data_IF_854688729217
#
_entry.id   IF_854688729217
#
_cell.length_a   1.000
_cell.length_b   1.000
_cell.length_c   1.000
_cell.angle_alpha   90.00
_cell.angle_beta   90.00
_cell.angle_gamma   90.00
#
_symmetry.space_group_name_H-M   'P 1'
#
loop_
_entity.id
_entity.type
_entity.pdbx_description
1 polymer ?
#
# COMPACT_ATOMS: atom_id res chain seq x y z
N UNK A 1 4.59 -17.36 -22.88
CA UNK A 1 3.99 -18.62 -21.32
C UNK A 1 3.05 -17.70 -20.97
N UNK A 2 1.92 -18.38 -20.18
CA UNK A 2 0.91 -17.73 -19.45
C UNK A 2 1.83 -17.56 -18.32
N UNK A 3 1.83 -16.50 -17.35
CA UNK A 3 2.31 -16.02 -16.04
C UNK A 3 1.11 -16.73 -14.85
N UNK A 4 1.47 -17.20 -15.00
CA UNK A 4 0.07 -18.17 -13.85
C UNK A 4 0.76 -18.12 -12.42
N UNK A 5 -0.64 -17.17 -11.66
CA UNK A 5 -0.10 -17.20 -10.16
C UNK A 5 -0.45 -18.80 -9.41
N UNK A 6 0.77 -18.78 -8.94
CA UNK A 6 0.73 -20.43 -8.28
C UNK A 6 0.71 -20.64 -6.84
N UNK A 7 1.43 -19.27 -6.07
CA UNK A 7 1.09 -19.65 -4.64
C UNK A 7 0.85 -17.87 -3.89
N UNK A 8 -0.11 -17.91 -3.24
CA UNK A 8 0.18 -16.68 -2.28
C UNK A 8 0.16 -16.97 -1.13
N UNK A 9 0.62 -16.19 -0.40
CA UNK A 9 0.63 -16.20 1.56
C UNK A 9 0.82 -14.92 2.15
N UNK A 10 0.11 -14.89 3.12
CA UNK A 10 0.14 -13.59 3.98
C UNK A 10 0.32 -13.72 5.09
N UNK A 11 1.26 -12.30 6.15
CA UNK A 11 1.31 -12.50 7.72
C UNK A 11 1.05 -11.06 7.76
N UNK A 12 0.95 -11.11 9.18
CA UNK A 12 0.86 -10.09 10.12
C UNK A 12 2.36 -9.51 10.12
N UNK A 13 2.60 -8.00 10.04
CA UNK A 13 3.69 -7.65 10.58
C UNK A 13 3.36 -6.14 10.79
N UNK A 14 4.18 -5.42 11.40
CA UNK A 14 3.66 -4.04 11.62
C UNK A 14 4.09 -2.87 10.63
N UNK A 15 3.55 -1.67 11.06
CA UNK A 15 3.52 -0.41 10.76
C UNK A 15 4.54 0.50 11.28
N UNK A 16 4.75 1.54 10.69
CA UNK A 16 5.88 2.45 11.28
C UNK A 16 5.02 3.03 12.43
N UNK A 17 3.91 3.09 12.94
CA UNK A 17 3.71 3.15 14.31
C UNK A 17 3.34 2.10 15.49
N UNK A 18 3.77 1.11 15.03
CA UNK A 18 3.89 -0.21 15.75
C UNK A 18 2.66 -0.96 15.72
N UNK A 19 1.31 -0.86 15.12
CA UNK A 19 0.10 -1.21 14.75
C UNK A 19 0.22 -2.93 13.39
N UNK A 20 -0.35 -3.42 13.71
CA UNK A 20 -0.78 -4.43 12.68
C UNK A 20 -1.16 -4.18 11.27
N UNK A 21 0.05 -4.58 10.29
CA UNK A 21 -0.73 -4.36 8.82
C UNK A 21 -0.64 -5.61 8.08
N UNK A 22 -1.19 -5.89 6.92
CA UNK A 22 -1.02 -7.44 6.40
C UNK A 22 0.21 -6.99 5.26
N UNK A 23 1.06 -8.23 5.03
CA UNK A 23 2.18 -8.50 4.03
C UNK A 23 1.84 -9.52 3.38
N UNK A 24 1.57 -9.15 2.13
CA UNK A 24 1.13 -10.57 1.00
C UNK A 24 2.60 -10.56 0.31
N UNK A 25 2.80 -12.02 -0.01
CA UNK A 25 3.89 -12.86 -0.89
C UNK A 25 3.02 -13.23 -1.76
N UNK A 26 3.31 -13.45 -3.49
CA UNK A 26 2.55 -13.77 -4.51
C UNK A 26 3.59 -14.46 -5.27
N UNK A 27 3.71 -15.78 -5.45
CA UNK A 27 4.94 -16.53 -6.41
C UNK A 27 4.33 -17.11 -7.65
N UNK A 28 4.62 -16.85 -8.63
CA UNK A 28 4.08 -17.84 -10.57
C UNK A 28 5.08 -18.61 -10.53
N UNK A 29 4.08 -19.09 -11.37
CA UNK A 29 4.58 -20.27 -12.00
C UNK A 29 6.07 -20.34 -12.80
N UNK A 30 6.40 -19.28 -13.21
CA UNK A 30 7.93 -19.22 -13.50
C UNK A 30 9.06 -18.87 -12.44
N UNK A 31 8.49 -19.10 -11.35
CA UNK A 31 9.23 -18.60 -9.45
C UNK A 31 9.65 -17.16 -9.49
N UNK A 32 8.88 -16.07 -10.60
CA UNK A 32 8.83 -14.80 -10.36
C UNK A 32 8.40 -14.54 -9.18
N UNK A 33 8.36 -13.81 -8.13
CA UNK A 33 7.86 -13.27 -6.99
C UNK A 33 7.11 -11.93 -6.75
N UNK A 34 6.56 -11.23 -5.89
CA UNK A 34 6.50 -10.38 -5.84
C UNK A 34 6.00 -10.06 -3.76
N UNK A 35 5.85 -9.03 -3.28
CA UNK A 35 5.84 -8.96 -2.30
C UNK A 35 5.51 -7.09 -1.99
N UNK A 36 3.98 -7.19 -1.29
CA UNK A 36 3.60 -6.35 -0.59
C UNK A 36 3.09 -6.03 0.81
N UNK A 37 3.53 -4.86 1.80
CA UNK A 37 2.87 -4.24 2.78
C UNK A 37 1.59 -3.43 2.45
N UNK A 38 1.05 -3.59 3.35
CA UNK A 38 -0.21 -2.59 3.09
C UNK A 38 -0.25 -1.33 3.82
N UNK A 39 -0.50 -0.25 4.01
CA UNK A 39 -0.23 1.24 4.60
C UNK A 39 -1.46 0.79 5.35
N UNK A 40 -1.24 1.43 6.53
CA UNK A 40 -2.91 1.77 7.69
C UNK A 40 -3.03 3.63 7.47
N UNK A 41 -3.86 3.73 7.42
CA UNK A 41 -4.49 5.11 7.53
C UNK A 41 -5.25 5.52 8.78
N UNK A 42 -4.58 6.98 9.22
CA UNK A 42 -5.42 7.53 10.53
C UNK A 42 -6.52 7.95 10.39
N UNK A 43 -6.89 8.30 9.02
CA UNK A 43 -7.96 9.34 9.26
C UNK A 43 -9.23 7.83 8.25
N UNK A 44 -10.83 7.59 8.64
CA UNK A 44 -11.31 6.86 7.90
C UNK A 44 -12.41 7.64 7.69
N UNK A 45 -12.28 7.88 6.07
CA UNK A 45 -13.59 8.71 5.76
C UNK A 45 -14.96 7.61 5.69
N UNK A 46 -15.75 8.03 5.65
CA UNK A 46 -17.20 7.56 5.31
C UNK A 46 -17.44 6.49 4.51
N UNK A 47 -16.99 7.10 3.58
CA UNK A 47 -17.11 6.70 2.21
C UNK A 47 -15.73 5.73 1.42
N UNK A 48 -14.94 5.79 2.40
CA UNK A 48 -13.81 4.83 1.84
C UNK A 48 -13.76 3.24 2.37
N UNK A 49 -12.63 2.49 1.18
CA UNK A 49 -12.76 1.28 1.32
C UNK A 49 -12.33 0.75 3.02
N UNK A 50 -13.02 0.12 3.37
CA UNK A 50 -12.70 -0.56 4.68
C UNK A 50 -11.85 -1.69 4.76
N UNK A 51 -10.37 -1.05 6.08
CA UNK A 51 -9.40 -2.25 6.57
C UNK A 51 -10.21 -3.24 7.43
N UNK A 52 -10.35 -4.46 7.21
CA UNK A 52 -10.55 -5.46 7.95
C UNK A 52 -9.88 -5.48 9.53
N UNK A 53 -9.85 -5.21 10.77
CA UNK A 53 -9.67 -5.07 11.90
C UNK A 53 -10.05 -6.06 13.11
N UNK A 54 -9.32 -7.08 13.76
CA UNK A 54 -9.76 -8.61 14.15
C UNK A 54 -11.14 -7.72 15.55
N UNK A 55 -10.73 -6.85 16.01
CA UNK A 55 -11.55 -6.10 17.30
C UNK A 55 -10.85 -6.57 18.45
N UNK A 56 -10.62 -7.87 18.52
CA UNK A 56 -9.78 -8.44 19.89
C UNK A 56 -8.75 -7.96 21.10
N UNK A 57 -9.48 -7.17 22.09
CA UNK A 57 -9.17 -6.22 22.74
C UNK A 57 -7.47 -6.32 23.46
N UNK A 58 -7.47 -8.02 23.76
CA UNK A 58 -6.28 -9.06 24.27
C UNK A 58 -4.84 -8.53 23.38
N UNK A 59 -5.30 -8.60 21.96
CA UNK A 59 -4.33 -8.34 20.98
C UNK A 59 -4.52 -6.80 20.42
N UNK A 60 -3.01 -6.49 20.33
CA UNK A 60 -2.96 -5.11 19.70
C UNK A 60 -3.75 -3.89 19.86
N UNK A 61 -4.91 -4.21 20.96
CA UNK A 61 -5.66 -3.23 21.34
C UNK A 61 -6.86 -3.23 20.68
N UNK A 62 -7.31 -4.47 20.11
CA UNK A 62 -8.28 -4.38 18.83
C UNK A 62 -8.00 -4.41 17.10
N UNK A 63 -6.61 -3.98 17.20
CA UNK A 63 -5.81 -3.68 15.85
C UNK A 63 -5.44 -4.61 15.41
N UNK A 64 -5.44 -5.72 15.80
CA UNK A 64 -4.77 -6.97 15.10
C UNK A 64 -5.58 -7.15 13.72
N UNK A 65 -5.04 -8.39 12.45
CA UNK A 65 -5.36 -8.08 11.47
C UNK A 65 -5.07 -9.94 10.69
N UNK A 66 -5.27 -10.76 11.73
CA UNK A 66 -5.25 -11.87 11.55
C UNK A 66 -6.60 -12.51 10.25
N UNK A 67 -7.96 -11.92 11.01
CA UNK A 67 -9.01 -12.34 9.63
C UNK A 67 -8.66 -11.76 8.42
N UNK A 68 -8.15 -10.80 8.17
CA UNK A 68 -7.73 -10.16 6.93
C UNK A 68 -6.58 -11.10 6.30
N UNK A 69 -5.88 -11.39 7.45
CA UNK A 69 -4.45 -12.32 6.68
C UNK A 69 -5.01 -13.77 6.40
N UNK A 70 -5.91 -14.40 7.19
CA UNK A 70 -6.84 -15.47 6.93
C UNK A 70 -7.53 -15.30 5.58
N UNK A 71 -7.87 -14.38 4.91
CA UNK A 71 -8.86 -14.17 3.92
C UNK A 71 -7.94 -14.05 2.74
N UNK A 72 -7.02 -13.93 2.92
CA UNK A 72 -5.80 -14.01 1.86
C UNK A 72 -5.17 -15.22 1.86
N UNK A 73 -5.13 -16.40 2.50
CA UNK A 73 -4.20 -17.64 2.84
C UNK A 73 -5.47 -18.63 2.75
N UNK A 74 -6.79 -18.28 2.52
CA UNK A 74 -7.67 -19.43 2.41
C UNK A 74 -8.37 -18.66 1.58
N UNK A 75 -9.44 -17.71 1.82
CA UNK A 75 -10.89 -17.36 0.80
C UNK A 75 -9.97 -16.96 -0.42
N UNK A 76 -9.07 -15.52 -0.69
CA UNK A 76 -8.67 -15.35 -2.27
C UNK A 76 -8.06 -15.83 -2.73
N UNK A 77 -7.11 -17.15 -2.09
CA UNK A 77 -7.08 -18.47 -3.06
C UNK A 77 -7.80 -18.95 -4.19
N UNK A 78 -8.57 -19.56 -3.94
CA UNK A 78 -10.01 -19.91 -4.46
C UNK A 78 -10.77 -19.34 -5.99
N UNK A 79 -10.04 -18.05 -5.99
CA UNK A 79 -10.90 -17.35 -7.12
C UNK A 79 -9.17 -16.79 -8.09
N UNK A 80 -8.13 -16.59 -7.41
CA UNK A 80 -7.30 -16.06 -7.92
C UNK A 80 -6.11 -17.27 -8.79
N UNK A 81 -5.83 -18.45 -8.04
CA UNK A 81 -4.85 -19.52 -8.55
C UNK A 81 -5.24 -19.47 -9.57
N UNK A 82 -4.07 -20.13 -10.50
CA UNK A 82 -4.11 -20.23 -11.79
C UNK A 82 -4.35 -19.38 -12.88
N UNK A 83 -5.01 -18.24 -12.36
CA UNK A 83 -4.81 -16.47 -13.03
C UNK A 83 -3.77 -15.84 -13.62
N UNK A 84 -3.97 -15.47 -15.07
CA UNK A 84 -2.91 -14.75 -15.46
C UNK A 84 -2.40 -13.34 -14.78
N UNK A 85 -1.23 -13.32 -14.14
CA UNK A 85 -0.83 -12.70 -13.09
C UNK A 85 -0.67 -10.92 -14.19
N UNK A 86 -0.51 -11.25 -15.15
CA UNK A 86 -0.31 -10.05 -16.16
C UNK A 86 -1.97 -9.25 -16.96
N UNK A 87 -2.51 -10.26 -16.14
CA UNK A 87 -3.71 -9.66 -16.81
C UNK A 87 -4.63 -8.99 -14.74
N UNK A 88 -3.76 -7.89 -14.61
CA UNK A 88 -3.74 -6.94 -13.43
C UNK A 88 -5.92 -6.82 -13.00
N UNK A 89 -6.66 -6.58 -14.48
CA UNK A 89 -7.55 -6.15 -14.14
C UNK A 89 -8.56 -7.84 -14.06
N UNK A 90 -8.32 -8.49 -14.18
CA UNK A 90 -8.99 -9.59 -14.03
C UNK A 90 -8.99 -10.34 -12.46
N UNK A 91 -7.36 -10.24 -12.83
CA UNK A 91 -6.90 -10.72 -11.09
C UNK A 91 -7.54 -9.46 -9.63
N UNK A 92 -8.24 -7.93 -10.11
CA UNK A 92 -8.69 -7.34 -9.04
C UNK A 92 -10.29 -7.58 -9.29
N UNK A 93 -10.34 -7.98 -10.49
CA UNK A 93 -12.37 -8.25 -10.56
C UNK A 93 -12.50 -9.43 -9.74
N UNK A 94 -11.95 -10.24 -10.12
CA UNK A 94 -12.29 -11.63 -8.96
C UNK A 94 -12.47 -11.60 -7.55
N UNK A 95 -11.25 -11.16 -7.07
CA UNK A 95 -11.18 -10.65 -5.04
C UNK A 95 -12.52 -9.44 -5.14
N UNK A 96 -12.76 -8.14 -5.73
CA UNK A 96 -13.80 -7.46 -5.88
C UNK A 96 -15.19 -8.32 -5.94
N UNK A 97 -15.24 -9.23 -6.86
CA UNK A 97 -16.59 -9.71 -7.13
C UNK A 97 -16.65 -11.15 -5.95
N UNK A 98 -15.64 -11.84 -5.72
CA UNK A 98 -15.56 -12.45 -4.23
C UNK A 98 -15.95 -11.80 -3.14
N UNK A 99 -15.23 -10.38 -2.73
CA UNK A 99 -15.87 -9.73 -1.83
C UNK A 99 -17.52 -9.23 -1.79
N UNK A 100 -17.68 -9.34 -3.21
CA UNK A 100 -19.41 -8.24 -3.25
C UNK A 100 -19.95 -7.39 -2.21
N UNK A 101 -18.90 -6.90 -1.62
CA UNK A 101 -19.51 -5.45 -0.82
C UNK A 101 -19.09 -3.78 -1.71
N UNK A 102 -19.54 -3.28 -1.68
CA UNK A 102 -18.91 -1.97 -2.39
C UNK A 102 -17.98 -1.30 -2.30
N UNK A 103 -17.54 -1.61 -0.44
CA UNK A 103 -16.57 -0.92 0.46
C UNK A 103 -15.41 -2.09 0.85
N UNK A 104 -15.06 -3.07 0.03
CA UNK A 104 -14.59 -4.12 0.40
C UNK A 104 -14.19 -4.91 2.25
N UNK A 105 -15.61 -4.49 2.92
CA UNK A 105 -15.87 -4.21 3.82
C UNK A 105 -16.10 -6.00 4.89
N UNK A 106 -15.70 -6.99 4.07
CA UNK A 106 -16.26 -8.69 3.88
C UNK A 106 -14.89 -9.08 3.70
N UNK A 107 -14.14 -8.71 2.98
CA UNK A 107 -12.10 -9.40 3.17
C UNK A 107 -11.78 -8.62 3.57
N UNK A 108 -12.28 -6.93 3.40
CA UNK A 108 -10.93 -6.43 3.94
C UNK A 108 -10.65 -5.74 2.94
N UNK A 109 -10.03 -3.82 2.63
CA UNK A 109 -9.40 -3.68 1.88
C UNK A 109 -8.02 -3.51 1.70
N UNK A 110 -7.77 -4.39 3.18
CA UNK A 110 -6.04 -4.30 3.51
C UNK A 110 -5.92 -5.93 2.47
N UNK A 111 -6.77 -7.16 2.72
CA UNK A 111 -6.39 -8.02 2.39
C UNK A 111 -6.34 -7.71 0.58
N UNK A 112 -7.65 -7.35 0.19
CA UNK A 112 -7.59 -6.99 -1.46
C UNK A 112 -6.07 -6.12 -2.12
N UNK A 113 -6.34 -5.18 -1.51
CA UNK A 113 -4.75 -4.31 -1.57
C UNK A 113 -3.38 -4.79 -1.51
N UNK A 114 -3.33 -6.12 -0.80
CA UNK A 114 -2.32 -6.49 -0.45
C UNK A 114 -1.90 -7.78 -1.42
N UNK A 115 -2.88 -8.32 -1.90
CA UNK A 115 -3.10 -9.26 -2.91
C UNK A 115 -2.73 -8.53 -4.36
N UNK A 116 -3.52 -7.67 -4.57
CA UNK A 116 -3.53 -6.49 -5.67
C UNK A 116 -1.94 -5.90 -6.13
N UNK A 117 -1.31 -5.52 -5.05
CA UNK A 117 -0.09 -5.15 -5.31
C UNK A 117 1.17 -6.40 -5.32
N UNK A 118 1.11 -7.34 -4.89
CA UNK A 118 2.01 -8.42 -4.70
C UNK A 118 1.85 -8.83 -5.80
N UNK A 119 0.43 -9.03 -6.88
CA UNK A 119 0.40 -9.82 -7.74
C UNK A 119 1.27 -9.15 -9.42
N UNK A 120 0.97 -7.71 -9.50
CA UNK A 120 1.51 -6.38 -10.43
C UNK A 120 3.08 -6.79 -10.12
N UNK A 121 3.69 -6.23 -8.50
CA UNK A 121 4.77 -6.78 -8.55
C UNK A 121 5.77 -7.95 -9.25
N UNK A 122 4.92 -8.83 -8.90
CA UNK A 122 5.06 -10.72 -8.79
C UNK A 122 5.58 -10.57 -10.47
N UNK A 123 4.44 -10.02 -11.56
CA UNK A 123 4.02 -9.77 -12.60
C UNK A 123 5.55 -9.16 -13.91
N UNK A 124 5.86 -8.44 -13.06
CA UNK A 124 7.22 -7.20 -13.41
C UNK A 124 8.13 -7.71 -13.16
N UNK A 125 8.42 -8.40 -12.00
CA UNK A 125 9.31 -9.26 -12.18
C UNK A 125 9.25 -10.29 -12.95
N UNK A 126 8.88 -10.96 -13.75
CA UNK A 126 8.40 -11.93 -14.31
C UNK A 126 8.70 -11.44 -15.80
N UNK A 127 8.20 -10.49 -16.06
CA UNK A 127 8.67 -9.41 -17.58
C UNK A 127 9.65 -9.06 -17.98
N UNK A 128 10.57 -9.09 -16.71
CA UNK A 128 11.90 -7.98 -16.31
C UNK A 128 11.70 -6.75 -16.39
N UNK A 129 10.30 -5.84 -15.86
CA UNK A 129 10.28 -4.35 -16.17
C UNK A 129 10.10 -4.17 -14.36
N UNK A 130 11.17 -2.98 -14.32
CA UNK A 130 11.16 -1.95 -13.22
C UNK A 130 9.64 -2.06 -12.75
N UNK A 131 8.65 -2.02 -11.94
CA UNK A 131 7.14 -1.61 -11.45
C UNK A 131 6.56 -0.60 -12.22
N UNK A 132 7.49 0.66 -12.01
CA UNK A 132 7.15 1.76 -12.95
C UNK A 132 6.92 1.80 -14.25
N UNK A 133 7.66 1.36 -14.58
CA UNK A 133 7.26 0.41 -15.97
C UNK A 133 6.97 -0.46 -16.68
N UNK A 134 6.01 -1.46 -15.42
CA UNK A 134 5.16 -2.34 -15.42
C UNK A 134 3.72 -1.36 -15.38
N UNK A 135 3.26 -0.61 -14.77
CA UNK A 135 2.32 -0.16 -14.32
C UNK A 135 2.14 1.22 -15.24
N UNK A 136 2.89 2.03 -15.81
CA UNK A 136 2.82 2.97 -16.77
C UNK A 136 3.01 3.16 -17.80
N UNK A 137 4.00 1.88 -18.20
CA UNK A 137 4.44 1.67 -19.94
C UNK A 137 5.47 2.83 -20.21
N UNK A 138 5.62 2.83 -21.25
CA UNK A 138 6.91 3.07 -21.89
C UNK A 138 7.03 4.76 -21.86
N UNK A 139 5.70 5.59 -21.59
CA UNK A 139 5.47 6.97 -21.11
C UNK A 139 6.16 7.39 -19.30
N UNK A 140 6.08 6.22 -18.61
CA UNK A 140 5.89 6.31 -17.25
C UNK A 140 8.02 6.66 -17.08
N UNK A 141 8.06 8.08 -17.07
CA UNK A 141 9.49 8.68 -17.27
C UNK A 141 9.81 10.23 -16.44
N UNK A 142 8.23 10.55 -15.64
CA UNK A 142 8.48 11.85 -15.14
C UNK A 142 8.54 11.68 -13.30
N UNK A 143 9.32 12.24 -13.01
CA UNK A 143 9.49 12.35 -11.35
C UNK A 143 8.51 13.20 -11.05
N UNK A 144 7.91 13.02 -9.35
CA UNK A 144 7.00 14.07 -9.25
C UNK A 144 7.55 15.52 -8.36
N UNK A 145 6.98 16.48 -8.75
CA UNK A 145 7.68 17.14 -7.60
C UNK A 145 6.92 16.42 -6.11
N UNK A 146 8.28 16.79 -4.71
CA UNK A 146 7.96 16.48 -3.90
C UNK A 146 7.13 17.73 -2.50
N UNK A 147 5.95 17.09 -2.53
CA UNK A 147 5.33 17.85 -1.02
C UNK A 147 5.80 17.47 0.34
N UNK A 148 7.34 17.78 0.73
CA UNK A 148 7.48 17.41 2.15
C UNK A 148 6.86 18.02 3.30
N UNK A 149 6.02 17.29 3.97
CA UNK A 149 5.51 18.01 5.34
C UNK A 149 6.74 18.40 6.08
N UNK A 150 7.05 19.22 6.92
CA UNK A 150 7.82 20.15 7.41
C UNK A 150 7.32 20.04 9.27
N UNK A 151 6.58 20.63 9.16
CA UNK A 151 5.28 21.40 10.62
C UNK A 151 4.15 20.76 10.39
N UNK A 152 3.82 20.35 11.51
CA UNK A 152 2.28 19.92 11.84
C UNK A 152 1.60 20.67 12.49
N UNK A 153 -0.01 20.87 12.70
CA UNK A 153 -0.61 21.46 13.52
C UNK A 153 -1.67 20.46 13.82
N UNK A 154 -2.99 21.50 14.11
CA UNK A 154 -4.61 20.44 14.28
C UNK A 154 -4.37 19.50 15.75
N UNK A 155 -4.80 18.15 15.52
CA UNK A 155 -5.10 17.64 16.88
C UNK A 155 -3.93 16.87 17.79
N UNK A 156 -3.28 16.52 15.98
CA UNK A 156 -1.83 16.09 16.53
C UNK A 156 -0.84 16.97 16.84
N UNK A 157 -0.80 18.34 17.03
CA UNK A 157 0.02 19.23 17.50
C UNK A 157 -0.59 19.96 18.89
N UNK A 158 -0.11 19.65 19.97
CA UNK A 158 -0.05 20.51 21.30
C UNK A 158 -0.93 21.35 21.63
N UNK A 159 -1.90 21.45 22.60
CA UNK A 159 -2.78 22.79 22.72
C UNK A 159 -2.42 24.28 22.63
N UNK A 160 -1.20 24.27 22.02
CA UNK A 160 -0.62 26.11 21.54
C UNK A 160 -0.53 25.99 20.48
N UNK A 161 -1.46 25.49 19.19
CA UNK A 161 -0.72 24.54 18.17
C UNK A 161 -2.31 25.19 16.96
N UNK A 162 -1.20 25.81 15.43
CA UNK A 162 -2.00 26.22 14.33
C UNK A 162 -3.30 25.29 14.19
N UNK A 163 -4.15 25.40 13.22
CA UNK A 163 -5.45 25.05 12.99
C UNK A 163 -5.14 23.97 11.48
N UNK A 164 -4.34 24.30 11.34
CA UNK A 164 -3.95 23.54 9.45
C UNK A 164 -3.15 22.15 10.36
N UNK A 165 -3.54 21.41 10.08
CA UNK A 165 -2.91 19.59 10.11
C UNK A 165 -1.75 19.49 9.74
N UNK A 166 -1.26 20.03 8.24
CA UNK A 166 0.04 19.69 7.72
C UNK A 166 0.65 20.99 7.11
N UNK A 167 1.69 21.72 7.19
CA UNK A 167 2.11 22.49 6.27
C UNK A 167 3.65 21.96 5.62
N UNK A 168 3.33 22.20 4.27
CA UNK A 168 4.72 21.27 3.39
C UNK A 168 5.22 22.48 2.54
N UNK A 169 6.43 21.71 2.06
CA UNK A 169 7.09 22.70 0.85
C UNK A 169 7.06 22.00 0.39
N UNK A 170 6.92 23.07 -1.56
CA UNK A 170 7.52 22.15 -2.76
C UNK A 170 8.73 22.61 -3.23
N UNK A 171 9.98 22.26 -3.84
CA UNK A 171 11.04 22.80 -4.37
C UNK A 171 10.39 22.68 -5.61
N UNK A 172 9.95 23.19 -6.17
CA UNK A 172 9.21 23.53 -7.82
C UNK A 172 10.44 24.15 -8.37
N UNK A 173 11.44 24.93 -8.11
CA UNK A 173 11.85 25.40 -8.81
C UNK A 173 13.56 24.23 -9.40
N UNK A 174 13.25 23.00 -8.47
CA UNK A 174 14.16 22.21 -8.67
C UNK A 174 14.76 21.49 -9.74
N UNK A 175 16.08 21.45 -10.64
CA UNK A 175 16.22 20.96 -12.02
C UNK A 175 15.97 18.96 -12.35
N UNK A 176 16.16 18.53 -10.88
CA UNK A 176 15.30 17.37 -10.84
C UNK A 176 15.22 16.61 -9.60
N UNK A 177 14.65 15.47 -9.29
CA UNK A 177 14.49 15.18 -8.08
C UNK A 177 15.08 14.88 -7.22
N UNK A 178 16.62 14.68 -7.25
CA UNK A 178 17.69 14.50 -6.78
C UNK A 178 17.86 15.90 -5.54
N UNK A 179 18.04 16.94 -6.84
CA UNK A 179 17.95 18.42 -6.21
C UNK A 179 16.97 18.76 -4.97
N UNK A 180 15.41 18.30 -5.75
CA UNK A 180 14.17 18.30 -4.95
C UNK A 180 14.42 17.97 -3.52
N UNK A 181 15.04 16.68 -3.49
CA UNK A 181 14.86 16.31 -2.11
C UNK A 181 16.19 16.84 -1.31
N UNK A 182 17.13 17.36 -1.49
CA UNK A 182 18.61 17.78 -1.00
C UNK A 182 17.83 19.24 -0.53
N UNK A 183 17.33 19.66 -1.49
CA UNK A 183 16.53 21.13 -0.82
C UNK A 183 15.16 21.13 -0.10
N UNK A 184 14.27 19.94 0.08
CA UNK A 184 13.63 19.59 0.96
C UNK A 184 14.49 19.22 2.11
N UNK A 185 15.44 18.40 2.26
CA UNK A 185 16.59 18.10 3.61
C UNK A 185 17.33 19.30 3.87
N UNK A 186 17.93 20.31 3.35
CA UNK A 186 18.52 21.24 3.59
C UNK A 186 17.43 22.00 4.58
N UNK A 187 16.08 22.69 4.12
CA UNK A 187 15.21 23.46 4.70
C UNK A 187 15.02 22.42 5.72
N UNK A 188 14.18 21.98 5.62
CA UNK A 188 13.97 20.67 7.35
C UNK A 188 14.96 21.01 8.56
N UNK A 189 16.37 20.34 7.95
CA UNK A 189 17.51 21.07 9.10
C UNK A 189 17.91 22.25 9.41
N UNK A 190 17.42 23.12 8.61
CA UNK A 190 17.73 24.42 9.19
C UNK A 190 16.42 24.60 10.16
N UNK A 191 15.49 24.55 9.65
CA UNK A 191 14.39 24.66 10.75
C UNK A 191 14.27 24.05 12.00
N UNK A 192 14.30 23.12 11.98
CA UNK A 192 15.12 22.11 13.18
C UNK A 192 16.33 23.07 14.53
N UNK A 193 16.60 23.76 14.04
CA UNK A 193 17.74 24.52 14.54
C UNK A 193 16.98 25.92 14.87
N UNK A 194 15.85 26.07 14.38
CA UNK A 194 15.14 27.09 14.77
C UNK A 194 13.99 26.92 15.96
#
# INVERSE_FOLDING_TARGET
MPVLIHKIHAREILDSRGNPTVEVEVTLADSSWGRAAVPSGASTGIYEALELRDGETSRYQGKGVLKAVEHVNIDIPEVVLGLDALDQAAVDRAMLTLDGTENKGKLGANAILGVSMAVARAAAVSVGLPLYRYLGGASANLLPVPMFNILNGGVHANWQSTDLQEFMIAPVGAPNFREALRWGAETYHALKNV
#
